data_IF_819294311610
#
_entry.id   IF_819294311610
#
_cell.length_a   1.000
_cell.length_b   1.000
_cell.length_c   1.000
_cell.angle_alpha   90.00
_cell.angle_beta   90.00
_cell.angle_gamma   90.00
#
_symmetry.space_group_name_H-M   'P 1'
#
loop_
_entity.id
_entity.type
_entity.pdbx_description
1 polymer ?
#
# COMPACT_ATOMS: atom_id res chain seq x y z
N UNK A 1 2.43 -19.77 -1.65
CA UNK A 1 1.97 -19.89 -0.67
C UNK A 1 0.29 -20.49 -0.69
N UNK A 2 -1.07 -20.24 -0.85
CA UNK A 2 -1.75 -20.76 -0.91
C UNK A 2 -1.66 -22.28 -1.39
N UNK A 3 -1.54 -22.62 -2.81
CA UNK A 3 -0.84 -23.64 -3.20
C UNK A 3 -0.05 -24.76 -2.16
N UNK A 4 0.72 -24.22 -1.78
CA UNK A 4 1.62 -24.93 -0.63
C UNK A 4 1.35 -25.06 1.08
N UNK A 5 0.00 -24.42 1.15
CA UNK A 5 -0.72 -24.55 2.33
C UNK A 5 -1.20 -25.55 2.28
N UNK A 6 -2.15 -25.70 0.88
CA UNK A 6 -3.19 -26.70 0.10
C UNK A 6 -2.24 -28.50 0.47
N UNK A 7 -0.90 -28.42 0.06
CA UNK A 7 -0.62 -29.82 -0.32
C UNK A 7 0.21 -29.90 0.68
N UNK A 8 0.44 -29.24 1.80
CA UNK A 8 1.21 -29.68 2.97
C UNK A 8 0.59 -31.21 3.73
N UNK A 9 -0.26 -30.94 4.19
CA UNK A 9 -0.87 -32.34 4.61
C UNK A 9 -1.79 -33.10 4.08
N UNK A 10 -1.31 -33.13 2.30
CA UNK A 10 -2.03 -34.17 1.69
C UNK A 10 -1.28 -35.38 1.22
N UNK A 11 -2.12 -37.09 1.36
CA UNK A 11 -1.75 -37.80 1.17
C UNK A 11 -0.85 -37.92 -0.46
N UNK A 12 -0.63 -38.66 -1.09
CA UNK A 12 0.27 -39.02 -2.04
C UNK A 12 -0.86 -38.71 -3.73
N UNK A 13 -1.97 -39.50 -2.85
CA UNK A 13 -2.89 -39.51 -4.18
C UNK A 13 -3.78 -39.06 -4.21
N UNK A 14 -4.22 -38.07 -3.01
CA UNK A 14 -5.28 -36.70 -3.32
C UNK A 14 -3.92 -35.48 -3.61
N UNK A 15 -2.89 -35.19 -3.26
CA UNK A 15 -2.02 -34.81 -3.80
C UNK A 15 -1.75 -34.70 -5.55
N UNK A 16 -1.90 -36.01 -5.97
CA UNK A 16 -1.45 -35.83 -7.58
C UNK A 16 -3.00 -35.44 -7.98
N UNK A 17 -4.28 -35.94 -7.29
CA UNK A 17 -5.34 -35.65 -7.74
C UNK A 17 -5.55 -34.10 -7.84
N UNK A 18 -5.00 -33.44 -6.87
CA UNK A 18 -5.37 -31.90 -6.28
C UNK A 18 -4.29 -31.24 -7.66
N UNK A 19 -3.28 -31.67 -8.06
CA UNK A 19 -2.09 -31.01 -8.90
C UNK A 19 -3.04 -31.19 -10.26
N UNK A 20 -3.42 -32.42 -10.58
CA UNK A 20 -3.81 -32.91 -11.91
C UNK A 20 -5.55 -31.30 -12.36
N UNK A 21 -6.51 -31.65 -11.66
CA UNK A 21 -7.56 -31.33 -11.42
C UNK A 21 -7.94 -29.81 -10.84
N UNK A 22 -7.17 -29.58 -10.04
CA UNK A 22 -7.29 -27.95 -9.12
C UNK A 22 -6.35 -27.20 -9.81
N UNK A 23 -6.80 -26.06 -10.33
CA UNK A 23 -6.12 -24.82 -10.75
C UNK A 23 -6.62 -23.47 -9.89
N UNK A 24 -5.41 -23.27 -9.16
CA UNK A 24 -5.57 -22.05 -8.33
C UNK A 24 -4.91 -20.76 -9.69
N UNK A 25 -5.77 -19.50 -9.48
CA UNK A 25 -4.79 -18.43 -10.77
C UNK A 25 -4.92 -16.92 -9.20
N UNK A 26 -4.25 -16.55 -9.99
CA UNK A 26 -4.02 -15.19 -8.85
C UNK A 26 -5.38 -14.46 -9.67
N UNK A 27 -5.60 -13.37 -8.94
CA UNK A 27 -6.43 -11.84 -9.61
C UNK A 27 -6.39 -11.02 -8.75
N UNK A 28 -7.29 -9.91 -8.54
CA UNK A 28 -6.91 -8.81 -8.45
C UNK A 28 -8.03 -7.85 -9.10
N UNK A 29 -8.74 -7.54 -8.05
CA UNK A 29 -10.03 -6.54 -8.12
C UNK A 29 -9.28 -5.17 -7.13
N UNK A 30 -9.69 -3.89 -8.09
CA UNK A 30 -9.67 -2.70 -7.85
C UNK A 30 -10.77 -2.39 -6.75
N UNK A 31 -11.51 -2.16 -5.70
CA UNK A 31 -12.51 -2.05 -4.75
C UNK A 31 -12.50 -1.59 -3.28
N UNK A 32 -12.69 -0.23 -3.00
CA UNK A 32 -12.69 -0.38 -1.24
C UNK A 32 -14.28 -1.02 -0.83
N UNK A 33 -14.57 -1.98 0.58
CA UNK A 33 -15.29 -2.59 0.82
C UNK A 33 -15.34 -1.82 2.36
N UNK A 34 -16.18 -1.21 2.98
CA UNK A 34 -16.42 -0.92 4.26
C UNK A 34 -17.90 -1.62 5.32
N UNK A 35 -17.50 -2.13 6.30
CA UNK A 35 -18.94 -2.68 6.76
C UNK A 35 -19.32 -1.17 7.88
N UNK A 36 -20.83 -1.37 8.10
CA UNK A 36 -21.81 -0.42 8.74
C UNK A 36 -21.46 -0.67 10.52
N UNK A 37 -20.54 -2.10 10.69
CA UNK A 37 -20.33 -2.95 11.86
C UNK A 37 -20.13 -3.57 11.65
N UNK A 38 -18.77 -4.01 12.40
CA UNK A 38 -18.14 -5.40 12.38
C UNK A 38 -18.81 -6.57 12.78
N UNK A 39 -20.10 -6.67 13.38
CA UNK A 39 -21.05 -7.98 13.25
C UNK A 39 -22.04 -7.62 11.96
N UNK A 40 -22.05 -6.85 11.33
CA UNK A 40 -23.01 -6.71 10.42
C UNK A 40 -22.59 -7.11 8.69
N UNK A 41 -23.20 -8.21 8.29
CA UNK A 41 -23.30 -8.06 7.30
C UNK A 41 -23.58 -7.35 5.68
N UNK A 42 -23.99 -6.60 6.01
CA UNK A 42 -24.19 -4.79 5.09
C UNK A 42 -22.79 -4.59 5.11
N UNK A 43 -22.41 -5.16 4.02
CA UNK A 43 -21.13 -4.62 3.32
C UNK A 43 -21.33 -3.52 1.96
N UNK A 44 -20.77 -2.10 2.29
CA UNK A 44 -21.13 -1.26 1.17
C UNK A 44 -19.71 -1.41 0.18
N UNK A 45 -19.43 -1.15 -0.98
CA UNK A 45 -18.69 -1.44 -2.02
C UNK A 45 -18.61 -0.79 -2.86
N UNK A 46 -17.12 -0.11 -3.54
CA UNK A 46 -17.34 0.40 -4.69
C UNK A 46 -18.05 -0.33 -5.77
N UNK A 47 -18.03 0.38 -7.11
CA UNK A 47 -18.53 -0.47 -8.00
C UNK A 47 -17.25 -1.07 -8.37
N UNK A 48 -17.20 -2.74 -8.89
CA UNK A 48 -16.31 -3.04 -9.82
C UNK A 48 -16.49 -3.01 -10.98
N UNK A 49 -15.59 -2.46 -11.55
CA UNK A 49 -15.37 -2.52 -13.66
C UNK A 49 -14.95 -3.78 -13.86
N UNK A 50 -13.63 -4.46 -13.04
CA UNK A 50 -13.24 -5.72 -13.47
C UNK A 50 -12.50 -6.59 -12.70
N UNK A 51 -12.67 -7.65 -13.01
CA UNK A 51 -11.94 -8.70 -12.27
C UNK A 51 -10.57 -9.00 -12.72
N UNK A 52 -9.53 -9.15 -12.55
CA UNK A 52 -8.46 -9.68 -13.60
C UNK A 52 -7.93 -10.81 -12.95
N UNK A 53 -8.08 -12.15 -13.98
CA UNK A 53 -7.74 -13.22 -13.61
C UNK A 53 -6.43 -13.63 -14.71
N UNK A 54 -5.49 -13.97 -13.43
CA UNK A 54 -3.99 -14.59 -14.57
C UNK A 54 -4.41 -16.26 -15.24
N UNK A 55 -3.77 -16.07 -17.09
CA UNK A 55 -4.51 -17.48 -17.89
C UNK A 55 -3.23 -18.51 -17.09
N UNK A 56 -3.44 -19.63 -17.65
CA UNK A 56 -4.89 -20.58 -18.28
C UNK A 56 -5.92 -20.72 -17.47
N UNK A 57 -6.98 -20.53 -17.94
CA UNK A 57 -8.04 -21.08 -17.54
C UNK A 57 -8.39 -22.22 -18.15
N UNK A 58 -9.45 -23.40 -17.31
CA UNK A 58 -9.77 -24.43 -18.04
C UNK A 58 -11.42 -24.36 -18.70
N UNK A 59 -11.99 -22.84 -18.32
CA UNK A 59 -12.95 -22.91 -18.85
C UNK A 59 -13.24 -21.84 -19.77
N UNK A 60 -13.72 -21.03 -20.77
CA UNK A 60 -14.37 -20.07 -21.53
C UNK A 60 -15.12 -19.02 -20.25
N UNK A 61 -14.45 -18.04 -20.50
CA UNK A 61 -15.34 -16.12 -19.72
C UNK A 61 -15.35 -15.42 -20.70
N UNK A 62 -15.47 -15.89 -22.09
CA UNK A 62 -15.88 -15.07 -22.89
C UNK A 62 -17.54 -13.88 -22.65
N UNK A 63 -18.18 -14.78 -22.31
CA UNK A 63 -19.52 -14.04 -21.96
C UNK A 63 -19.51 -13.65 -20.39
N UNK A 64 -18.78 -13.38 -19.87
CA UNK A 64 -18.64 -12.73 -18.38
C UNK A 64 -18.01 -11.22 -18.95
N UNK A 65 -18.24 -10.18 -19.05
CA UNK A 65 -18.20 -8.93 -19.82
C UNK A 65 -17.08 -8.05 -18.28
N UNK A 66 -17.17 -8.63 -17.16
CA UNK A 66 -15.81 -7.93 -16.12
C UNK A 66 -15.02 -8.58 -15.39
N UNK A 67 -15.01 -10.00 -16.32
CA UNK A 67 -13.44 -10.89 -16.17
C UNK A 67 -12.33 -10.38 -17.38
N UNK A 68 -11.49 -9.69 -16.95
CA UNK A 68 -10.51 -9.99 -17.61
C UNK A 68 -9.25 -10.70 -17.77
N UNK A 69 -8.28 -11.49 -18.43
CA UNK A 69 -7.10 -12.38 -18.57
C UNK A 69 -6.19 -11.25 -18.74
N UNK A 70 -5.10 -11.48 -17.88
CA UNK A 70 -4.00 -10.51 -17.30
C UNK A 70 -2.85 -11.27 -17.14
N UNK A 71 -1.88 -11.50 -17.41
CA UNK A 71 -0.44 -12.20 -17.61
C UNK A 71 0.09 -12.09 -16.05
N UNK A 72 0.18 -10.44 -16.28
CA UNK A 72 1.14 -9.79 -14.92
C UNK A 72 0.39 -9.76 -14.21
N UNK A 73 -0.26 -10.12 -12.93
CA UNK A 73 -1.35 -9.88 -11.95
C UNK A 73 -0.62 -9.65 -10.94
N UNK A 74 0.80 -10.19 -10.90
CA UNK A 74 1.89 -10.68 -9.53
C UNK A 74 2.50 -8.89 -9.64
N UNK A 75 2.73 -8.19 -11.55
CA UNK A 75 3.34 -7.30 -11.16
C UNK A 75 2.28 -5.98 -10.96
N UNK A 76 1.08 -6.45 -10.98
CA UNK A 76 0.03 -5.09 -11.17
C UNK A 76 -0.17 -5.13 -9.68
N UNK A 77 0.02 -6.47 -8.56
CA UNK A 77 -0.37 -6.09 -7.34
C UNK A 77 0.62 -5.20 -6.52
N UNK A 78 2.05 -5.41 -7.27
CA UNK A 78 3.31 -4.75 -6.74
C UNK A 78 2.67 -2.73 -7.45
N UNK A 79 2.89 -2.80 -8.29
CA UNK A 79 2.32 -1.36 -8.25
C UNK A 79 1.23 -0.77 -8.30
N UNK A 80 0.15 -1.44 -7.67
CA UNK A 80 -0.98 -0.95 -6.91
C UNK A 80 -0.81 -0.80 -5.22
N UNK A 81 0.39 -1.38 -5.10
CA UNK A 81 0.60 -1.24 -3.55
C UNK A 81 1.43 0.08 -3.60
N UNK A 82 2.49 0.14 -4.64
CA UNK A 82 2.98 1.40 -5.01
C UNK A 82 2.00 2.98 -4.83
N UNK A 83 1.67 2.61 -6.57
CA UNK A 83 1.16 3.70 -7.45
C UNK A 83 -0.40 4.55 -6.66
N UNK A 84 -1.46 3.60 -5.66
CA UNK A 84 -1.99 3.97 -4.78
C UNK A 84 -2.15 3.72 -3.61
N UNK A 85 -1.72 2.85 -3.02
CA UNK A 85 -1.88 2.48 -1.68
C UNK A 85 -0.61 3.63 -0.70
N UNK A 86 0.48 4.15 -1.87
CA UNK A 86 2.01 4.93 -1.38
C UNK A 86 1.03 6.15 -1.36
N UNK A 87 0.42 6.92 -1.61
CA UNK A 87 -0.03 8.56 -1.84
C UNK A 87 -0.91 8.63 -0.33
N UNK A 88 -1.85 7.12 -0.37
CA UNK A 88 -3.29 6.99 -0.11
C UNK A 88 -2.20 7.44 1.81
N UNK A 89 -1.56 6.35 1.38
CA UNK A 89 -0.52 6.24 3.28
C UNK A 89 -0.40 7.51 3.36
N UNK A 90 0.46 8.74 2.90
CA UNK A 90 1.35 9.32 2.95
C UNK A 90 0.48 10.55 3.22
N UNK A 91 -1.44 10.49 2.66
CA UNK A 91 -2.37 11.68 2.92
C UNK A 91 -2.43 11.56 4.20
N UNK A 92 -2.71 9.99 4.84
CA UNK A 92 -3.07 10.09 5.76
C UNK A 92 -2.27 10.24 6.91
N UNK A 93 -1.09 10.20 6.93
CA UNK A 93 -0.09 10.43 7.85
C UNK A 93 0.47 12.06 7.87
N UNK A 94 0.43 12.45 7.14
CA UNK A 94 0.32 13.58 6.96
C UNK A 94 -0.71 14.51 7.48
N UNK A 95 -2.17 14.20 6.95
CA UNK A 95 -2.78 14.33 7.66
C UNK A 95 -3.46 14.50 9.34
N UNK A 96 -3.57 13.64 9.96
CA UNK A 96 -2.74 13.42 10.85
C UNK A 96 -1.91 14.40 11.79
N UNK A 97 -0.90 14.27 11.19
CA UNK A 97 0.28 15.70 11.88
C UNK A 97 -0.25 16.62 11.54
N UNK A 98 -1.00 16.91 10.61
CA UNK A 98 -1.44 18.00 10.38
C UNK A 98 -3.35 18.51 11.23
N UNK A 99 -3.93 17.71 12.03
CA UNK A 99 -4.92 16.91 12.91
C UNK A 99 -6.28 17.37 11.69
N UNK A 100 -6.08 17.18 10.40
CA UNK A 100 -7.16 16.91 9.62
C UNK A 100 -7.60 15.50 9.90
N UNK A 101 -9.33 14.91 9.87
CA UNK A 101 -9.54 14.14 9.79
C UNK A 101 -10.19 13.38 8.68
N UNK A 102 -10.41 14.16 7.20
CA UNK A 102 -10.78 13.07 6.07
C UNK A 102 -9.92 13.61 5.21
N UNK A 103 -9.18 12.52 4.26
CA UNK A 103 -8.04 12.76 3.50
C UNK A 103 -8.82 13.80 2.41
N UNK A 104 -9.93 14.19 1.97
CA UNK A 104 -9.89 15.71 1.50
C UNK A 104 -9.80 16.58 1.60
N UNK A 105 -9.68 16.86 3.30
CA UNK A 105 -9.74 18.15 3.78
C UNK A 105 -8.01 18.26 3.53
N UNK A 106 -7.29 17.21 3.42
CA UNK A 106 -5.97 17.57 3.36
C UNK A 106 -5.29 17.83 1.68
N UNK A 107 -5.94 17.02 1.03
CA UNK A 107 -6.38 17.46 -0.62
C UNK A 107 -6.85 18.68 -1.02
N UNK A 108 -7.76 19.27 -0.09
CA UNK A 108 -7.80 20.60 -0.65
C UNK A 108 -7.00 22.11 0.07
N UNK A 109 -6.09 21.62 0.67
CA UNK A 109 -5.54 22.30 1.18
C UNK A 109 -4.01 22.05 0.32
N UNK A 110 -3.60 23.61 -0.03
CA UNK A 110 -2.79 23.50 -1.36
C UNK A 110 -1.04 23.20 -1.42
N UNK A 111 -0.59 23.27 0.00
CA UNK A 111 0.86 22.60 0.48
C UNK A 111 0.98 21.11 0.58
N UNK A 112 -0.55 20.82 1.17
CA UNK A 112 -0.89 19.19 1.34
C UNK A 112 -0.84 18.68 0.17
N UNK A 113 -1.89 18.97 -1.13
CA UNK A 113 -1.90 18.73 -2.15
C UNK A 113 -0.33 18.56 -3.13
N UNK A 114 0.17 19.60 -2.56
CA UNK A 114 1.79 19.82 -3.49
C UNK A 114 2.31 18.67 -2.70
N UNK A 115 2.34 18.50 -1.70
CA UNK A 115 2.74 17.53 -0.73
C UNK A 115 2.99 15.95 -1.58
N UNK A 116 2.09 16.29 -1.75
CA UNK A 116 1.14 14.58 -1.81
C UNK A 116 1.61 13.85 -3.48
N UNK A 117 1.80 15.30 -4.60
CA UNK A 117 1.90 15.72 -5.67
C UNK A 117 2.89 15.03 -6.03
N UNK A 118 4.52 15.38 -5.29
CA UNK A 118 5.43 15.37 -5.41
C UNK A 118 5.92 13.68 -4.37
N UNK A 119 4.96 13.22 -3.60
CA UNK A 119 5.14 11.57 -3.22
C UNK A 119 5.22 11.00 -4.54
N UNK A 120 3.60 11.33 -5.13
CA UNK A 120 3.15 10.40 -6.19
C UNK A 120 4.40 10.49 -7.53
N UNK A 121 4.39 11.82 -7.52
CA UNK A 121 5.42 11.92 -9.19
C UNK A 121 7.25 10.78 -8.52
N UNK A 122 7.58 10.51 -7.62
CA UNK A 122 8.29 10.28 -7.23
C UNK A 122 8.31 8.43 -7.23
N UNK A 123 7.47 8.10 -6.80
CA UNK A 123 6.98 6.68 -6.42
C UNK A 123 6.98 5.96 -8.11
N UNK A 124 5.88 6.99 -8.71
CA UNK A 124 5.91 7.04 -10.45
C UNK A 124 7.12 7.12 -11.15
N UNK A 125 7.86 7.94 -11.03
CA UNK A 125 9.24 7.42 -11.01
C UNK A 125 9.86 6.53 -11.19
N UNK A 126 10.25 5.60 -9.84
CA UNK A 126 10.68 4.62 -9.09
C UNK A 126 9.71 3.50 -10.08
N UNK A 127 8.57 3.50 -10.14
CA UNK A 127 7.75 2.15 -10.97
C UNK A 127 7.66 2.18 -12.14
N UNK A 128 8.07 3.32 -13.23
CA UNK A 128 8.28 3.40 -14.86
C UNK A 128 9.82 2.92 -14.91
N UNK A 129 10.89 3.16 -13.90
CA UNK A 129 12.23 2.50 -14.09
C UNK A 129 12.24 0.92 -13.70
N UNK A 130 11.32 0.68 -12.46
CA UNK A 130 11.32 -0.84 -12.17
C UNK A 130 10.52 -1.69 -12.86
N UNK A 131 9.33 -1.54 -13.46
CA UNK A 131 8.43 -2.14 -14.36
C UNK A 131 8.72 -2.20 -15.48
N UNK A 132 8.31 -3.26 -16.40
CA UNK A 132 8.26 -2.75 -18.29
C UNK A 132 6.44 -2.31 -18.25
N UNK A 133 6.30 -0.98 -18.06
CA UNK A 133 5.02 -0.40 -17.87
C UNK A 133 5.26 1.03 -18.32
N UNK A 134 3.94 1.26 -19.14
CA UNK A 134 4.20 2.52 -20.08
C UNK A 134 3.50 3.91 -18.79
N UNK A 135 3.80 4.99 -19.16
CA UNK A 135 3.45 5.89 -18.76
C UNK A 135 1.63 6.04 -18.73
N UNK A 136 0.91 5.48 -20.05
CA UNK A 136 -0.47 5.30 -20.18
C UNK A 136 -1.02 4.37 -19.25
N UNK A 137 -0.37 3.70 -19.38
CA UNK A 137 -1.05 2.31 -18.68
C UNK A 137 -1.04 2.49 -17.10
N UNK A 138 0.34 3.21 -16.74
CA UNK A 138 0.13 3.36 -15.24
C UNK A 138 -1.00 4.53 -15.01
N UNK A 139 -0.83 5.34 -16.34
CA UNK A 139 -2.36 6.72 -15.81
C UNK A 139 -3.70 5.66 -15.89
N UNK A 140 -4.23 4.76 -16.50
CA UNK A 140 -5.08 4.37 -16.28
C UNK A 140 -5.07 3.31 -15.09
N UNK A 141 -3.95 2.85 -14.19
CA UNK A 141 -3.74 2.18 -13.17
C UNK A 141 -4.17 3.29 -12.04
N UNK A 142 -3.89 4.45 -12.22
CA UNK A 142 -4.19 5.76 -11.40
C UNK A 142 -6.23 5.90 -11.32
N UNK A 143 -6.15 5.66 -12.02
CA UNK A 143 -7.80 6.13 -12.30
C UNK A 143 -8.74 5.17 -11.04
N UNK A 144 -9.68 5.82 -10.41
CA UNK A 144 -10.45 4.81 -9.89
C UNK A 144 -11.97 5.84 -9.77
N UNK A 145 -12.97 4.86 -10.18
CA UNK A 145 -14.46 5.94 -10.07
C UNK A 145 -14.15 5.86 -9.14
N UNK A 146 -15.19 7.06 -8.67
CA UNK A 146 -15.84 7.70 -7.83
C UNK A 146 -17.02 7.80 -7.86
N UNK A 147 -17.82 6.48 -7.05
CA UNK A 147 -19.24 6.38 -7.22
C UNK A 147 -19.82 7.15 -5.62
N UNK A 148 -21.14 7.74 -6.90
CA UNK A 148 -21.86 8.92 -6.25
C UNK A 148 -22.74 8.29 -4.14
N UNK A 149 -21.87 8.77 -3.45
CA UNK A 149 -22.34 8.50 -2.25
C UNK A 149 -21.03 7.58 -1.13
N UNK A 150 -19.89 7.63 -2.03
CA UNK A 150 -18.24 6.81 -1.54
C UNK A 150 -18.93 7.16 -0.28
N UNK A 151 -18.09 6.67 0.80
CA UNK A 151 -17.75 6.90 2.13
C UNK A 151 -16.28 8.13 2.20
N UNK A 152 -16.18 8.92 2.67
CA UNK A 152 -14.97 9.85 2.92
C UNK A 152 -13.97 9.30 3.47
N UNK A 153 -12.72 8.89 2.80
CA UNK A 153 -11.66 8.28 3.70
C UNK A 153 -11.09 9.08 4.69
N UNK A 154 -11.47 8.24 5.62
CA UNK A 154 -10.92 9.14 7.04
C UNK A 154 -9.33 8.68 7.36
N UNK A 155 -8.52 9.78 7.47
CA UNK A 155 -6.84 9.91 8.21
C UNK A 155 -7.40 8.58 9.00
N UNK A 156 -8.13 8.17 10.08
CA UNK A 156 -7.70 7.31 11.06
C UNK A 156 -7.89 5.69 9.88
N UNK A 157 -8.76 5.76 9.19
CA UNK A 157 -8.90 4.60 8.46
C UNK A 157 -7.84 4.02 7.74
N UNK A 158 -7.13 4.97 6.66
CA UNK A 158 -6.25 5.18 5.98
C UNK A 158 -5.04 4.78 6.47
N UNK A 159 -4.70 5.68 7.69
CA UNK A 159 -3.58 5.71 8.45
C UNK A 159 -3.14 4.42 9.82
N UNK A 160 -3.85 3.61 9.77
CA UNK A 160 -4.28 2.21 10.73
C UNK A 160 -3.41 0.99 10.06
N UNK A 161 -2.71 0.81 11.30
CA UNK A 161 -1.79 -0.09 11.44
C UNK A 161 -0.27 -0.23 10.20
N UNK A 162 -0.22 1.51 11.24
CA UNK A 162 1.54 1.45 10.65
C UNK A 162 2.97 0.74 10.47
N UNK A 163 2.80 -0.17 11.90
CA UNK A 163 3.99 -1.26 11.85
C UNK A 163 3.72 -2.09 10.38
N UNK A 164 3.08 -2.11 9.94
CA UNK A 164 3.06 -3.26 8.33
C UNK A 164 3.26 -2.03 7.25
N UNK A 165 2.34 -0.83 7.22
CA UNK A 165 2.64 0.34 5.88
C UNK A 165 3.41 0.91 5.76
N UNK A 166 4.51 0.67 7.01
CA UNK A 166 6.06 1.45 6.94
C UNK A 166 7.03 0.18 7.02
N UNK A 167 6.91 -1.09 6.88
CA UNK A 167 7.21 -2.48 6.68
C UNK A 167 8.14 -2.15 5.45
N UNK A 168 9.47 -2.64 5.38
CA UNK A 168 10.65 -2.62 4.22
C UNK A 168 10.13 -3.01 2.62
N UNK A 169 9.09 -3.81 2.55
CA UNK A 169 8.70 -4.23 1.32
C UNK A 169 7.23 -3.25 0.85
N UNK A 170 6.78 -2.43 1.98
CA UNK A 170 5.28 -2.14 1.79
C UNK A 170 5.52 -0.64 1.06
N UNK A 171 4.38 -0.17 0.33
CA UNK A 171 4.22 1.10 0.06
C UNK A 171 4.91 2.30 -0.18
N UNK A 172 5.60 2.71 1.44
CA UNK A 172 6.39 4.40 1.38
C UNK A 172 7.91 3.41 1.22
N UNK A 173 8.72 2.59 2.12
CA UNK A 173 9.69 1.94 2.45
C UNK A 173 10.05 1.38 0.95
N UNK A 174 9.42 0.21 0.23
CA UNK A 174 9.36 -0.17 -0.86
C UNK A 174 9.58 0.83 -2.21
N UNK A 175 8.90 1.76 -1.91
CA UNK A 175 8.98 2.69 -3.14
C UNK A 175 10.32 4.09 -3.04
N UNK A 176 11.07 4.28 -1.50
CA UNK A 176 11.85 4.92 -1.34
C UNK A 176 13.33 3.54 -2.06
N UNK A 177 12.90 2.90 -1.91
CA UNK A 177 13.97 1.24 -1.93
C UNK A 177 14.19 1.43 -3.69
N UNK A 178 13.15 1.65 -4.04
CA UNK A 178 12.73 1.39 -5.59
C UNK A 178 13.27 2.82 -6.09
N UNK A 179 12.74 3.62 -5.36
CA UNK A 179 13.80 4.95 -6.24
C UNK A 179 15.24 5.06 -5.93
N UNK A 180 15.76 4.81 -4.98
CA UNK A 180 17.02 4.56 -4.16
C UNK A 180 18.38 3.62 -5.49
N UNK A 181 17.06 2.67 -5.40
CA UNK A 181 18.36 1.79 -6.09
C UNK A 181 18.28 1.95 -7.80
N UNK A 182 17.47 2.89 -8.45
CA UNK A 182 17.76 3.51 -9.94
C UNK A 182 18.11 5.16 -9.63
N UNK A 183 18.95 5.61 -8.67
CA UNK A 183 19.42 7.07 -8.51
C UNK A 183 18.01 7.98 -8.87
N UNK A 184 17.04 7.93 -8.42
CA UNK A 184 15.64 8.82 -8.90
C UNK A 184 15.52 9.41 -7.05
N UNK A 185 15.17 10.57 -7.10
CA UNK A 185 14.45 11.53 -6.13
C UNK A 185 13.83 10.50 -5.20
N UNK A 186 13.81 11.03 -3.54
CA UNK A 186 12.99 10.27 -2.94
C UNK A 186 12.60 11.04 -1.66
N UNK A 187 13.02 12.41 -1.42
CA UNK A 187 13.25 12.96 -0.50
C UNK A 187 11.45 13.06 -0.11
N UNK A 188 10.70 13.05 -0.97
CA UNK A 188 8.96 13.61 -0.23
C UNK A 188 8.85 12.41 0.41
N UNK A 189 9.06 10.96 -0.36
CA UNK A 189 8.65 9.56 0.11
C UNK A 189 9.29 9.35 1.78
N UNK A 190 10.48 9.85 1.87
CA UNK A 190 11.42 9.79 2.94
C UNK A 190 10.29 10.79 3.88
N UNK A 191 10.23 11.39 3.71
CA UNK A 191 9.59 12.96 4.73
C UNK A 191 8.00 11.94 4.72
N UNK A 192 6.84 11.73 4.12
CA UNK A 192 6.18 10.55 4.40
C UNK A 192 6.02 9.81 5.20
N UNK A 193 7.74 8.75 5.25
CA UNK A 193 7.75 7.93 6.24
C UNK A 193 7.89 8.61 7.65
N UNK A 194 8.49 9.81 7.62
CA UNK A 194 8.74 10.25 8.72
C UNK A 194 7.40 10.83 9.21
N UNK A 195 6.61 10.82 8.39
CA UNK A 195 5.50 11.50 9.29
C UNK A 195 4.61 10.24 9.66
N UNK A 196 4.66 8.94 8.96
CA UNK A 196 4.41 7.75 9.50
C UNK A 196 4.15 7.61 10.90
N UNK A 197 6.27 7.72 11.20
CA UNK A 197 6.68 7.20 12.37
C UNK A 197 6.09 8.05 13.32
N UNK A 198 5.54 9.62 13.36
CA UNK A 198 5.06 10.28 14.31
C UNK A 198 3.65 10.06 14.22
N UNK A 199 2.60 9.51 13.59
CA UNK A 199 1.02 8.77 14.23
C UNK A 199 1.18 7.71 14.98
N UNK A 200 0.09 8.03 15.87
CA UNK A 200 -0.08 7.92 17.23
C UNK A 200 -1.16 7.93 17.99
N UNK A 201 -2.09 7.21 16.82
CA UNK A 201 -3.48 7.28 17.05
C UNK A 201 -3.96 6.31 18.49
N UNK A 202 -4.20 6.74 19.44
CA UNK A 202 -4.53 5.81 20.36
C UNK A 202 -5.28 4.57 20.74
N UNK A 203 -6.29 4.76 19.59
CA UNK A 203 -7.12 3.36 19.16
C UNK A 203 -6.53 2.58 18.07
N UNK A 204 -5.54 2.55 18.49
CA UNK A 204 -4.63 1.93 16.52
C UNK A 204 -3.70 1.05 17.71
N UNK A 205 -3.61 0.12 18.12
CA UNK A 205 -2.56 -1.22 18.80
C UNK A 205 -1.44 -0.98 18.45
N UNK A 206 -1.19 -0.67 16.49
CA UNK A 206 -0.05 -1.20 16.24
C UNK A 206 0.89 0.71 16.01
N UNK A 207 -0.22 1.55 15.96
CA UNK A 207 0.67 3.11 16.40
C UNK A 207 0.90 2.70 17.37
N UNK A 208 0.49 2.75 18.86
CA UNK A 208 0.90 2.34 20.60
C UNK A 208 2.03 1.89 19.97
N UNK A 209 2.20 0.63 19.70
CA UNK A 209 3.40 -0.23 19.89
C UNK A 209 4.84 0.67 19.31
N UNK A 210 4.06 0.95 17.64
CA UNK A 210 5.19 1.67 17.38
C UNK A 210 5.86 2.93 18.06
N UNK A 211 5.13 3.79 19.12
CA UNK A 211 5.18 4.89 19.69
C UNK A 211 6.25 4.11 20.88
N UNK A 212 5.77 3.05 21.55
CA UNK A 212 6.88 2.79 22.62
C UNK A 212 7.79 2.10 22.89
N UNK A 213 8.07 1.62 21.15
CA UNK A 213 9.40 1.20 20.85
C UNK A 213 10.20 2.71 20.47
N UNK A 214 9.57 3.63 19.94
CA UNK A 214 10.29 4.69 19.43
C UNK A 214 10.41 4.97 20.78
N UNK A 215 10.03 5.75 21.70
CA UNK A 215 10.32 5.85 22.90
C UNK A 215 11.01 5.26 23.78
N UNK A 216 11.02 3.96 23.83
CA UNK A 216 12.12 2.92 24.73
C UNK A 216 13.54 2.69 24.15
N UNK A 217 13.53 2.70 22.81
CA UNK A 217 14.59 2.42 22.17
C UNK A 217 15.29 3.26 21.71
N UNK A 218 14.73 4.54 21.12
CA UNK A 218 14.97 5.32 19.99
C UNK A 218 14.66 5.40 18.62
N UNK A 219 14.82 6.54 17.75
CA UNK A 219 13.95 6.87 16.63
C UNK A 219 14.57 5.46 15.60
N UNK A 220 16.11 5.63 15.61
CA UNK A 220 17.24 4.53 14.72
C UNK A 220 16.62 3.51 15.01
N UNK A 221 16.53 2.90 16.74
CA UNK A 221 16.62 1.56 16.42
C UNK A 221 15.13 1.17 16.19
N UNK A 222 14.13 2.13 16.08
CA UNK A 222 12.75 1.90 15.48
C UNK A 222 12.39 2.10 14.24
N UNK A 223 13.28 2.52 13.43
CA UNK A 223 13.67 2.86 11.89
C UNK A 223 14.06 1.68 11.04
N UNK A 224 15.21 1.02 12.05
CA UNK A 224 15.72 -0.32 11.87
C UNK A 224 14.86 -1.55 11.97
N UNK A 225 13.69 -1.59 12.68
CA UNK A 225 12.59 -2.91 13.38
C UNK A 225 11.77 -2.72 12.33
N UNK A 226 11.33 -1.42 12.47
CA UNK A 226 10.30 -1.38 11.42
C UNK A 226 10.51 -1.48 10.00
N UNK A 227 10.95 -0.27 9.83
CA UNK A 227 11.10 -0.52 8.09
C UNK A 227 12.22 -1.10 7.86
N UNK A 228 13.09 -2.04 8.11
CA UNK A 228 13.99 -3.19 8.36
C UNK A 228 15.52 -2.42 7.30
N UNK A 229 15.76 -0.82 7.11
CA UNK A 229 16.80 -0.42 6.91
C UNK A 229 18.11 -0.85 7.62
N UNK A 230 19.31 -1.38 7.18
CA UNK A 230 20.77 -1.11 7.96
C UNK A 230 21.10 -0.07 8.46
N UNK A 231 21.84 0.06 9.71
CA UNK A 231 22.19 0.99 10.17
C UNK A 231 22.98 1.91 9.31
N UNK A 232 23.79 1.72 8.30
CA UNK A 232 24.54 2.00 7.38
C UNK A 232 23.81 2.61 6.39
N UNK A 233 22.07 2.48 6.03
CA UNK A 233 21.80 2.68 5.15
C UNK A 233 21.42 4.42 5.28
N UNK A 234 21.40 5.24 4.18
CA UNK A 234 21.05 6.44 4.04
C UNK A 234 20.07 6.81 4.02
N UNK A 235 19.18 5.64 3.64
CA UNK A 235 17.07 5.98 3.73
C UNK A 235 17.11 5.82 5.51
N UNK A 236 17.44 5.12 6.20
CA UNK A 236 17.54 5.42 7.67
C UNK A 236 17.61 6.95 8.02
N UNK A 237 18.85 7.29 7.62
CA UNK A 237 19.56 8.09 8.27
C UNK A 237 18.96 9.45 7.94
N UNK A 238 18.29 9.39 6.49
CA UNK A 238 17.78 10.51 6.05
C UNK A 238 15.84 10.01 6.72
N UNK A 239 15.12 9.58 6.75
CA UNK A 239 14.11 9.37 7.98
C UNK A 239 13.70 9.69 9.28
N UNK A 240 15.39 9.43 10.15
CA UNK A 240 15.81 9.86 11.35
C UNK A 240 15.72 10.73 11.20
N UNK A 241 16.83 11.87 10.21
CA UNK A 241 16.61 13.53 10.05
C UNK A 241 15.42 14.31 10.42
N UNK A 242 14.51 13.78 8.97
CA UNK A 242 13.09 14.19 8.91
C UNK A 242 12.26 13.92 10.07
N UNK A 243 12.07 12.83 11.08
CA UNK A 243 11.58 12.37 12.05
C UNK A 243 12.14 13.69 13.11
N UNK A 244 12.93 14.05 13.44
CA UNK A 244 13.50 14.43 14.47
C UNK A 244 13.36 16.56 13.82
N UNK A 245 13.28 16.66 12.81
CA UNK A 245 12.81 17.73 12.42
C UNK A 245 11.31 18.29 12.74
N UNK A 246 10.27 17.02 12.13
CA UNK A 246 8.94 17.40 12.54
C UNK A 246 8.32 17.19 13.98
N UNK A 247 9.32 16.15 14.43
CA UNK A 247 8.91 16.62 15.95
C UNK A 247 9.19 17.37 16.68
N UNK A 248 10.56 18.55 16.35
CA UNK A 248 10.59 19.86 16.84
C UNK A 248 9.82 20.84 16.61
N UNK A 249 8.72 20.87 15.55
CA UNK A 249 8.05 21.69 14.86
C UNK A 249 7.00 22.02 15.76
#
# INVERSE_FOLDING_TARGET
MIQDAFVKDMNEELLSWFMHQVVIRDTIIRRSTDADDHRSLNIRSTAVLSLLIQPPLTIDIADIEWLELCDDIAMLKDIKVFLVNGPHAASAYLGWYRGYTIINELLEDEDGAAFIQEVTKEIRAGILQQYPISEEQLDKLSVFPKAKGDMPDTVYRVGKDPLRKLSYDDRLCGSARMCKAHHLPYEYIVQAIAYGLLYDEKTDEAAMQMQILIQEKGIIVAVHQICGFSYQDDLLKEICSWYVRLKNK
#
